data_IF_215398469925
#
_entry.id   IF_215398469925
#
_cell.length_a   1.000
_cell.length_b   1.000
_cell.length_c   1.000
_cell.angle_alpha   90.00
_cell.angle_beta   90.00
_cell.angle_gamma   90.00
#
_symmetry.space_group_name_H-M   'P 1'
#
loop_
_entity.id
_entity.type
_entity.pdbx_description
1 polymer ?
#
# COMPACT_ATOMS: atom_id res chain seq x y z
N UNK A 1 -8.20 -36.34 -42.85
CA UNK A 1 -8.45 -34.90 -43.09
C UNK A 1 -9.38 -34.24 -41.75
N UNK A 2 -10.64 -34.97 -42.00
CA UNK A 2 -11.34 -34.16 -40.38
C UNK A 2 -10.85 -33.92 -39.02
N UNK A 3 -9.91 -35.47 -38.87
CA UNK A 3 -9.07 -35.36 -37.43
C UNK A 3 -8.39 -34.20 -36.97
N UNK A 4 -7.79 -33.93 -38.02
CA UNK A 4 -6.46 -32.81 -38.06
C UNK A 4 -6.79 -31.46 -37.73
N UNK A 5 -8.05 -31.34 -38.74
CA UNK A 5 -9.00 -29.97 -38.51
C UNK A 5 -10.11 -29.83 -37.12
N UNK A 6 -10.31 -30.93 -36.19
CA UNK A 6 -10.46 -31.56 -34.76
C UNK A 6 -9.63 -30.93 -33.59
N UNK A 7 -8.27 -31.14 -33.83
CA UNK A 7 -7.18 -31.39 -33.43
C UNK A 7 -6.26 -29.74 -33.42
N UNK A 8 -6.58 -28.84 -34.43
CA UNK A 8 -6.59 -27.74 -34.61
C UNK A 8 -7.18 -27.10 -33.94
N UNK A 9 -8.81 -26.77 -34.02
CA UNK A 9 -10.00 -25.93 -33.28
C UNK A 9 -9.05 -26.67 -31.69
N UNK A 10 -8.75 -27.73 -31.19
CA UNK A 10 -8.60 -28.05 -29.70
C UNK A 10 -6.83 -26.55 -29.01
N UNK A 11 -6.18 -27.04 -29.87
CA UNK A 11 -5.05 -25.64 -29.94
C UNK A 11 -5.80 -24.37 -29.63
N UNK A 12 -6.64 -24.06 -30.17
CA UNK A 12 -7.27 -22.87 -30.56
C UNK A 12 -7.47 -22.81 -29.05
N UNK A 13 -8.32 -23.07 -28.74
CA UNK A 13 -8.94 -23.10 -27.13
C UNK A 13 -7.80 -23.02 -25.88
N UNK A 14 -6.31 -23.03 -25.82
CA UNK A 14 -5.60 -22.55 -25.03
C UNK A 14 -5.83 -21.08 -24.77
N UNK A 15 -6.96 -20.83 -23.87
CA UNK A 15 -7.14 -19.64 -22.83
C UNK A 15 -5.68 -18.75 -23.12
N UNK A 16 -5.76 -17.52 -23.45
CA UNK A 16 -4.89 -16.54 -23.06
C UNK A 16 -5.05 -16.31 -21.72
N UNK A 17 -4.16 -16.82 -20.86
CA UNK A 17 -4.13 -16.98 -19.56
C UNK A 17 -3.25 -15.87 -19.75
N UNK A 18 -3.27 -14.58 -18.54
CA UNK A 18 -1.95 -13.66 -18.22
C UNK A 18 -1.32 -14.78 -17.83
N UNK A 19 0.28 -14.29 -18.12
CA UNK A 19 1.76 -14.95 -17.98
C UNK A 19 1.54 -14.49 -16.51
N UNK A 20 1.89 -15.28 -15.73
CA UNK A 20 1.97 -14.88 -13.68
C UNK A 20 3.49 -15.01 -13.46
N UNK A 21 3.84 -13.79 -12.89
CA UNK A 21 5.39 -14.02 -12.53
C UNK A 21 5.44 -13.41 -10.98
N UNK A 22 6.60 -13.61 -10.47
CA UNK A 22 7.02 -13.66 -9.18
C UNK A 22 7.09 -11.92 -8.78
N UNK A 23 6.65 -11.95 -7.42
CA UNK A 23 6.40 -10.15 -7.05
C UNK A 23 7.44 -9.52 -7.28
N UNK A 24 9.29 -9.66 -7.11
CA UNK A 24 10.04 -9.41 -7.71
C UNK A 24 10.42 -8.92 -9.09
N UNK A 25 9.61 -8.69 -10.01
CA UNK A 25 9.59 -8.89 -11.63
C UNK A 25 9.16 -7.43 -11.72
N UNK A 26 9.98 -6.55 -12.73
CA UNK A 26 9.86 -5.25 -12.73
C UNK A 26 8.15 -5.38 -13.66
N UNK A 27 7.44 -4.32 -13.19
CA UNK A 27 6.58 -4.04 -14.10
C UNK A 27 6.99 -3.72 -16.16
N UNK A 28 8.11 -3.05 -16.12
CA UNK A 28 8.84 -2.75 -17.40
C UNK A 28 9.36 -4.41 -18.05
N UNK A 29 9.43 -5.34 -17.57
CA UNK A 29 10.40 -6.24 -18.26
C UNK A 29 9.08 -7.79 -18.20
N UNK A 30 7.78 -7.29 -18.55
CA UNK A 30 6.66 -8.24 -18.94
C UNK A 30 5.65 -7.74 -19.61
N UNK A 31 5.65 -8.86 -20.42
CA UNK A 31 4.86 -8.19 -21.71
C UNK A 31 3.28 -8.16 -20.91
N UNK A 32 2.72 -7.18 -21.67
CA UNK A 32 1.39 -6.73 -21.85
C UNK A 32 -0.04 -7.86 -21.39
N UNK A 33 -0.46 -7.20 -20.59
CA UNK A 33 -1.75 -8.56 -19.93
C UNK A 33 -1.15 -9.10 -18.43
N UNK A 34 0.37 -9.21 -18.49
CA UNK A 34 0.68 -9.76 -17.17
C UNK A 34 -0.33 -9.79 -15.95
N UNK A 35 0.51 -10.94 -15.32
CA UNK A 35 0.42 -10.66 -13.78
C UNK A 35 1.18 -11.11 -12.77
N UNK A 36 1.99 -9.74 -12.08
CA UNK A 36 2.80 -10.02 -11.12
C UNK A 36 2.53 -10.47 -9.59
N UNK A 37 2.70 -11.52 -9.23
CA UNK A 37 1.46 -12.59 -8.27
C UNK A 37 2.51 -12.40 -6.83
N UNK A 38 1.97 -12.23 -5.70
CA UNK A 38 2.61 -13.06 -4.01
C UNK A 38 2.68 -14.28 -4.67
N UNK A 39 3.28 -15.13 -5.60
CA UNK A 39 3.70 -16.36 -5.53
C UNK A 39 4.06 -17.22 -4.18
N UNK A 40 4.71 -16.60 -3.04
CA UNK A 40 5.54 -17.06 -2.31
C UNK A 40 4.87 -16.11 -0.95
N UNK A 41 3.82 -16.07 -0.89
CA UNK A 41 2.46 -15.38 0.44
C UNK A 41 3.89 -14.32 1.50
N UNK A 42 4.59 -13.15 0.35
CA UNK A 42 5.76 -12.65 0.97
C UNK A 42 5.03 -11.61 1.48
N UNK A 43 3.57 -10.54 1.25
CA UNK A 43 2.96 -9.68 1.46
C UNK A 43 2.03 -10.58 2.48
N UNK A 44 1.36 -11.66 2.97
CA UNK A 44 0.81 -12.31 4.29
C UNK A 44 1.17 -11.79 5.82
N UNK A 45 2.30 -11.66 5.94
CA UNK A 45 2.75 -10.98 7.37
C UNK A 45 2.19 -9.36 7.67
N UNK A 46 2.09 -8.85 6.40
CA UNK A 46 1.05 -7.12 6.74
C UNK A 46 -0.30 -7.22 6.67
N UNK A 47 -0.78 -8.11 6.04
CA UNK A 47 -2.34 -8.08 6.09
C UNK A 47 -2.91 -8.83 7.98
N UNK A 48 -3.90 -7.94 7.75
CA UNK A 48 -4.69 -7.68 8.51
C UNK A 48 -5.15 -6.79 9.41
N UNK A 49 -5.74 -6.32 10.45
CA UNK A 49 -6.48 -5.56 11.64
C UNK A 49 -5.17 -4.79 12.71
N UNK A 50 -4.62 -3.89 12.65
CA UNK A 50 -3.51 -3.61 12.92
C UNK A 50 -4.10 -2.27 14.25
N UNK A 51 -4.08 -2.67 15.69
CA UNK A 51 -3.92 -1.51 16.44
C UNK A 51 -3.44 -0.69 17.21
N UNK A 52 -2.81 0.24 17.58
CA UNK A 52 -1.84 1.08 18.63
C UNK A 52 -3.00 2.47 19.40
N UNK A 53 -2.00 2.25 19.83
CA UNK A 53 -2.68 3.56 20.91
C UNK A 53 -1.49 4.94 20.89
N UNK A 54 -2.19 6.04 20.67
CA UNK A 54 -1.25 7.32 20.35
C UNK A 54 -1.69 8.36 21.16
N UNK A 55 -1.20 9.03 21.92
CA UNK A 55 -1.43 10.11 22.80
C UNK A 55 -3.07 9.93 22.83
N UNK A 56 -3.50 9.15 23.70
CA UNK A 56 -4.99 8.50 23.46
C UNK A 56 -6.02 8.22 23.24
N UNK A 57 -5.74 8.22 21.71
CA UNK A 57 -6.32 7.67 20.50
C UNK A 57 -6.15 6.11 20.37
N UNK A 58 -7.02 5.50 20.06
CA UNK A 58 -6.89 4.19 19.54
C UNK A 58 -6.41 4.77 17.88
N UNK A 59 -5.65 3.67 17.27
CA UNK A 59 -5.61 3.78 15.81
C UNK A 59 -5.67 2.23 15.64
N UNK A 60 -6.60 2.22 14.43
CA UNK A 60 -6.84 1.07 13.52
C UNK A 60 -5.72 1.42 12.35
N UNK A 61 -5.58 0.01 12.16
CA UNK A 61 -4.83 0.07 10.36
C UNK A 61 -5.15 -1.03 9.74
N UNK A 62 -5.81 -1.41 8.79
CA UNK A 62 -6.85 -2.15 7.88
C UNK A 62 -5.37 -2.16 6.83
N UNK A 63 -4.97 -3.42 6.77
CA UNK A 63 -3.65 -3.47 5.89
C UNK A 63 -4.63 -5.29 4.81
N UNK A 64 -4.91 -4.91 3.52
CA UNK A 64 -5.16 -5.75 2.30
C UNK A 64 -4.37 -5.77 1.41
N UNK A 65 -4.28 -7.08 1.02
CA UNK A 65 -4.11 -7.50 -0.50
C UNK A 65 -4.90 -6.93 -1.29
N UNK A 66 -4.49 -6.13 -2.48
CA UNK A 66 -5.45 -6.15 -3.71
C UNK A 66 -4.44 -6.00 -4.88
N UNK A 67 -5.03 -6.78 -6.04
CA UNK A 67 -4.97 -6.96 -7.46
C UNK A 67 -4.80 -5.50 -8.24
N UNK A 68 -4.16 -5.02 -8.19
CA UNK A 68 -4.14 -3.45 -8.51
C UNK A 68 -3.25 -3.96 -9.89
N UNK A 69 -4.38 -2.56 -10.98
CA UNK A 69 -3.94 -2.42 -12.48
C UNK A 69 -3.24 -1.14 -12.81
N UNK A 70 -2.04 -1.77 -13.65
CA UNK A 70 -1.17 -0.44 -14.05
C UNK A 70 -1.06 -0.40 -15.11
N UNK A 71 -1.01 0.67 -15.85
CA UNK A 71 -1.55 1.32 -17.35
C UNK A 71 -0.45 2.21 -17.62
N UNK A 72 0.63 1.38 -18.46
CA UNK A 72 1.80 2.24 -19.26
C UNK A 72 1.60 2.95 -20.07
N UNK A 73 2.10 4.23 -20.41
CA UNK A 73 2.37 4.83 -21.59
C UNK A 73 2.14 4.14 -23.02
N UNK A 74 2.93 3.02 -23.32
CA UNK A 74 2.89 2.42 -24.51
C UNK A 74 1.17 1.83 -23.77
N UNK A 75 0.68 1.93 -23.67
CA UNK A 75 -1.24 1.10 -23.83
C UNK A 75 -0.60 -0.56 -22.61
N UNK A 76 -0.03 -0.81 -22.60
CA UNK A 76 0.34 -2.17 -21.85
C UNK A 76 -0.26 -1.92 -19.99
N UNK A 77 -1.51 -3.11 -20.31
CA UNK A 77 -2.05 -3.08 -18.71
C UNK A 77 -1.04 -4.37 -17.98
N UNK A 78 -0.71 -3.89 -17.26
CA UNK A 78 0.22 -4.91 -15.92
C UNK A 78 -1.01 -5.08 -14.63
N UNK A 79 -1.01 -5.84 -14.05
CA UNK A 79 -1.94 -6.07 -13.12
C UNK A 79 -0.84 -6.57 -11.81
N UNK A 80 -0.51 -6.32 -10.87
CA UNK A 80 -0.07 -6.42 -9.22
C UNK A 80 -0.49 -7.17 -8.28
N UNK A 81 -0.10 -8.08 -7.43
CA UNK A 81 -0.78 -8.16 -6.23
C UNK A 81 0.05 -6.61 -5.49
N UNK A 82 -0.81 -5.90 -4.10
CA UNK A 82 -0.01 -4.97 -3.32
C UNK A 82 -0.14 -4.76 -2.44
N UNK A 83 0.08 -4.60 -1.12
CA UNK A 83 -0.66 -4.03 -0.38
C UNK A 83 -1.27 -2.89 0.35
N UNK A 84 -2.82 -2.75 0.18
CA UNK A 84 -3.24 -1.69 0.43
C UNK A 84 -4.06 -1.18 1.35
N UNK A 85 -4.25 -0.01 2.42
CA UNK A 85 -4.61 0.40 3.57
C UNK A 85 -4.93 1.12 4.00
N UNK A 86 -6.07 1.32 4.69
CA UNK A 86 -6.82 2.57 5.47
C UNK A 86 -6.89 2.39 6.81
N UNK A 87 -7.21 3.22 7.56
CA UNK A 87 -6.77 3.59 9.17
C UNK A 87 -8.19 4.00 9.37
N UNK A 88 -8.62 3.88 10.73
CA UNK A 88 -9.64 4.57 11.45
C UNK A 88 -9.14 5.15 13.23
N UNK A 89 -9.09 6.65 12.99
CA UNK A 89 -9.07 6.96 14.36
C UNK A 89 -9.65 7.33 15.39
N UNK A 90 -9.90 7.30 16.42
CA UNK A 90 -10.84 7.22 17.69
C UNK A 90 -10.13 7.86 18.29
N UNK A 91 -11.01 9.18 18.97
CA UNK A 91 -10.16 9.89 20.49
C UNK A 91 -10.26 9.07 21.46
N UNK A 92 -9.88 9.87 22.56
CA UNK A 92 -10.12 9.58 24.01
C UNK A 92 -11.28 9.01 24.28
N UNK A 93 -12.71 10.52 24.23
CA UNK A 93 -13.73 10.19 24.30
C UNK A 93 -14.60 8.98 23.67
N UNK A 94 -13.90 8.15 22.54
CA UNK A 94 -14.67 7.57 21.74
C UNK A 94 -15.28 7.59 20.65
N UNK A 95 -15.20 9.31 20.09
CA UNK A 95 -15.43 9.60 19.04
C UNK A 95 -14.65 9.49 17.83
N UNK A 96 -15.19 8.95 16.83
CA UNK A 96 -14.46 8.81 15.61
C UNK A 96 -14.28 9.83 14.59
N UNK A 97 -12.69 10.17 14.71
CA UNK A 97 -11.99 11.27 13.99
C UNK A 97 -11.84 11.16 12.39
N UNK A 98 -11.45 9.68 11.97
CA UNK A 98 -11.34 9.26 10.85
C UNK A 98 -11.69 7.83 10.88
N UNK A 99 -12.72 7.46 9.70
CA UNK A 99 -12.67 6.29 9.36
C UNK A 99 -12.79 6.28 7.88
N UNK A 100 -11.97 5.44 7.25
CA UNK A 100 -11.53 5.22 6.07
C UNK A 100 -11.49 3.59 5.43
N UNK A 101 -11.25 2.73 6.68
CA UNK A 101 -11.84 1.26 6.83
C UNK A 101 -13.39 0.77 5.98
N UNK A 102 -14.23 1.80 6.69
CA UNK A 102 -15.22 1.50 6.53
C UNK A 102 -15.93 1.82 4.81
N UNK A 103 -15.21 2.98 4.58
CA UNK A 103 -15.25 2.98 2.88
C UNK A 103 -13.54 2.91 2.26
N UNK A 104 -13.31 1.21 2.21
CA UNK A 104 -12.13 1.33 1.90
C UNK A 104 -12.00 1.24 -0.10
N UNK A 105 -10.68 2.24 0.06
CA UNK A 105 -10.18 2.34 -1.54
C UNK A 105 -9.75 1.49 -1.75
N UNK A 106 -9.90 0.60 -2.88
CA UNK A 106 -8.81 -0.23 -3.45
C UNK A 106 -8.05 0.52 -4.56
N UNK A 107 -8.67 1.42 -5.10
CA UNK A 107 -8.16 2.29 -6.01
C UNK A 107 -6.82 3.52 -5.58
N UNK A 108 -7.40 4.11 -4.81
CA UNK A 108 -6.40 5.15 -4.29
C UNK A 108 -6.40 4.90 -2.81
N UNK A 109 -6.21 3.73 -2.15
CA UNK A 109 -5.84 3.61 -0.43
C UNK A 109 -5.28 5.07 0.20
N UNK A 110 -5.00 5.03 1.53
CA UNK A 110 -4.12 6.06 2.19
C UNK A 110 -2.90 5.33 1.99
N UNK A 111 -2.55 4.29 2.44
CA UNK A 111 -1.30 3.03 2.72
C UNK A 111 -0.93 2.34 1.13
N UNK A 112 0.04 2.37 0.54
CA UNK A 112 0.79 1.37 -0.53
C UNK A 112 1.90 0.94 -0.54
N UNK A 113 1.51 -0.16 -1.51
CA UNK A 113 3.30 -0.72 -1.50
C UNK A 113 3.94 -1.41 -0.34
N UNK A 114 4.75 -2.27 -0.72
CA UNK A 114 5.66 -2.32 0.23
C UNK A 114 6.93 -2.45 0.03
N UNK A 115 7.91 -2.11 0.03
CA UNK A 115 9.51 -2.18 -0.56
C UNK A 115 10.46 -2.19 0.08
N UNK A 116 11.38 -2.54 -0.10
CA UNK A 116 12.13 -2.64 0.82
C UNK A 116 12.94 -1.48 1.02
N UNK A 117 13.51 -1.19 2.19
CA UNK A 117 14.07 -0.12 3.01
C UNK A 117 15.18 0.33 2.34
N UNK A 118 15.84 1.18 1.88
CA UNK A 118 17.05 1.48 1.51
C UNK A 118 17.74 1.67 2.39
N UNK A 119 17.28 2.11 3.59
CA UNK A 119 18.57 2.79 4.83
C UNK A 119 18.63 1.23 5.52
N UNK A 120 17.88 0.39 5.54
CA UNK A 120 18.54 -1.40 6.50
C UNK A 120 17.49 -2.17 6.05
N UNK A 121 18.04 -3.60 5.87
CA UNK A 121 17.63 -4.89 5.27
C UNK A 121 16.56 -5.07 6.55
N UNK A 122 16.35 -4.64 7.71
CA UNK A 122 15.75 -5.12 8.96
C UNK A 122 14.29 -4.03 8.27
N UNK A 123 13.72 -3.16 7.81
CA UNK A 123 13.02 -2.74 7.44
C UNK A 123 12.54 -3.04 6.33
N UNK A 124 10.96 -2.53 5.59
CA UNK A 124 9.74 -2.62 4.84
C UNK A 124 9.98 -0.42 4.84
N UNK A 125 9.26 -0.24 3.58
CA UNK A 125 8.73 1.16 3.50
C UNK A 125 7.19 0.54 3.30
N UNK A 126 6.06 1.21 3.54
CA UNK A 126 5.01 1.36 2.86
C UNK A 126 5.29 3.16 2.87
N UNK A 127 4.27 3.43 1.38
CA UNK A 127 3.75 4.57 1.47
C UNK A 127 2.35 5.01 2.03
N UNK A 128 2.69 6.31 2.12
CA UNK A 128 1.23 6.81 3.27
C UNK A 128 0.96 8.00 2.14
N UNK A 129 0.08 8.07 1.99
CA UNK A 129 -0.64 9.41 1.14
C UNK A 129 -1.73 10.04 1.67
N UNK A 130 -1.94 10.70 2.74
CA UNK A 130 -3.30 11.08 3.69
C UNK A 130 -4.05 12.00 2.71
N UNK A 131 -4.90 11.51 2.92
CA UNK A 131 -6.16 12.27 1.74
C UNK A 131 -6.27 13.82 2.36
N UNK A 132 -6.47 14.40 1.60
CA UNK A 132 -6.95 16.29 2.17
C UNK A 132 -5.19 17.12 2.74
N UNK A 133 -4.37 16.46 2.39
CA UNK A 133 -3.04 17.07 2.72
C UNK A 133 -2.32 17.01 1.53
N UNK A 134 -2.96 17.91 0.45
CA UNK A 134 -2.34 18.75 -0.71
C UNK A 134 -1.22 18.00 -1.20
N UNK A 135 -1.08 16.19 -1.71
CA UNK A 135 -0.90 15.50 -2.25
C UNK A 135 0.56 14.81 -1.58
N UNK A 136 0.99 15.61 -0.40
CA UNK A 136 1.81 15.65 0.72
C UNK A 136 1.95 13.58 1.06
N UNK A 137 2.97 13.43 0.64
CA UNK A 137 3.18 11.55 0.73
C UNK A 137 4.46 11.87 2.35
N UNK A 138 4.14 10.65 3.02
CA UNK A 138 5.28 10.03 3.79
C UNK A 138 5.35 8.75 3.68
N UNK A 139 6.67 8.39 4.14
CA UNK A 139 7.29 6.96 3.72
C UNK A 139 7.19 6.34 5.49
N UNK A 140 6.58 5.48 6.12
CA UNK A 140 6.52 4.50 6.96
C UNK A 140 7.27 2.92 6.98
N UNK A 141 8.56 3.42 7.62
CA UNK A 141 9.42 1.88 7.97
C UNK A 141 9.01 1.17 9.06
N UNK A 142 8.43 0.06 8.86
CA UNK A 142 8.07 -1.08 9.56
C UNK A 142 8.63 -2.01 9.22
N UNK A 143 9.17 -2.57 11.15
CA UNK A 143 9.55 -4.01 11.25
C UNK A 143 8.62 -4.71 12.74
N UNK A 144 8.93 -6.21 12.49
CA UNK A 144 8.33 -7.04 13.18
C UNK A 144 9.30 -6.88 14.48
N UNK A 145 8.56 -7.03 15.65
CA UNK A 145 9.54 -7.09 16.88
C UNK A 145 9.60 -8.35 17.49
N UNK A 146 8.47 -9.49 17.12
CA UNK A 146 8.42 -10.61 17.09
C UNK A 146 8.24 -11.95 16.25
N UNK A 147 8.43 -12.74 16.29
CA UNK A 147 8.68 -14.19 15.18
C UNK A 147 7.46 -14.40 14.47
N UNK A 148 6.38 -14.04 15.30
CA UNK A 148 4.70 -14.46 15.17
C UNK A 148 4.44 -13.03 14.17
N UNK A 149 5.14 -12.37 13.85
CA UNK A 149 4.74 -11.10 13.37
C UNK A 149 3.50 -10.32 13.67
N UNK A 150 2.84 -10.42 15.01
CA UNK A 150 1.90 -9.75 15.73
C UNK A 150 2.38 -8.43 16.57
N UNK A 151 3.17 -7.59 16.48
CA UNK A 151 3.87 -6.46 17.13
C UNK A 151 4.38 -6.09 15.55
N UNK A 152 3.82 -4.82 15.13
CA UNK A 152 4.44 -3.53 14.35
C UNK A 152 5.02 -2.68 14.75
N UNK A 153 6.13 -2.64 14.59
CA UNK A 153 7.22 -0.88 14.89
C UNK A 153 6.64 -0.35 14.08
N UNK A 154 6.53 0.76 13.67
CA UNK A 154 5.92 1.57 12.37
C UNK A 154 6.58 3.38 12.62
N UNK A 155 7.45 3.62 12.12
CA UNK A 155 8.33 5.05 12.38
C UNK A 155 7.97 5.96 11.04
N UNK A 156 7.17 6.94 10.80
CA UNK A 156 7.38 8.31 10.26
C UNK A 156 8.30 9.25 9.64
N UNK A 157 8.10 8.80 8.50
CA UNK A 157 9.01 9.60 7.82
C UNK A 157 8.54 10.94 6.47
N UNK A 158 8.88 12.57 6.37
CA UNK A 158 8.30 13.08 5.75
C UNK A 158 9.04 12.34 4.18
N UNK A 159 8.20 12.96 3.16
CA UNK A 159 8.51 12.72 1.71
C UNK A 159 8.70 13.71 1.44
N UNK A 160 9.95 14.71 1.02
CA UNK A 160 10.26 15.90 0.99
C UNK A 160 9.75 16.25 -0.69
N UNK A 161 8.81 17.35 -0.61
CA UNK A 161 8.24 17.42 -1.90
C UNK A 161 7.94 19.36 -2.31
N UNK A 162 7.86 19.31 -3.11
CA UNK A 162 7.81 20.73 -3.28
C UNK A 162 6.82 21.44 -2.96
N UNK A 163 6.85 22.65 -2.36
CA UNK A 163 5.23 23.43 -2.05
C UNK A 163 4.25 23.90 -2.91
N UNK A 164 3.41 23.02 -2.70
CA UNK A 164 2.06 23.34 -3.73
C UNK A 164 1.34 24.76 -3.16
N UNK A 165 2.03 26.21 -3.99
CA UNK A 165 1.31 27.45 -3.43
C UNK A 165 -0.27 27.47 -3.02
N UNK A 166 -0.66 26.91 -3.89
CA UNK A 166 -2.71 26.63 -3.63
C UNK A 166 -3.14 25.74 -2.59
N UNK A 167 -1.70 25.30 -1.85
CA UNK A 167 -2.50 23.98 -0.97
C UNK A 167 -3.24 25.67 0.44
N UNK A 168 -3.94 24.57 0.75
CA UNK A 168 -4.73 25.43 2.10
C UNK A 168 -3.80 25.48 3.43
N UNK A 169 -2.81 24.59 3.86
CA UNK A 169 -1.55 24.49 4.45
C UNK A 169 -0.56 25.35 4.15
N UNK A 170 -0.62 26.25 2.75
CA UNK A 170 0.76 26.90 2.13
C UNK A 170 1.29 27.82 3.25
N UNK A 171 0.88 28.69 3.99
CA UNK A 171 0.89 29.55 4.97
C UNK A 171 1.70 28.77 5.93
N UNK A 172 1.01 27.62 6.43
CA UNK A 172 1.33 27.18 7.90
C UNK A 172 2.71 26.53 7.07
N UNK A 173 2.78 26.10 6.17
CA UNK A 173 4.47 25.45 6.34
C UNK A 173 5.58 26.81 5.41
N UNK A 174 4.98 27.71 5.05
CA UNK A 174 5.95 28.66 4.52
C UNK A 174 6.40 29.82 6.15
N UNK A 175 5.62 29.52 7.50
CA UNK A 175 5.85 29.99 8.31
C UNK A 175 6.88 28.83 9.37
N UNK A 176 6.99 27.62 8.84
CA UNK A 176 7.68 27.03 9.15
C UNK A 176 7.01 26.36 10.48
N UNK A 177 5.36 25.92 9.89
CA UNK A 177 4.64 25.03 10.97
C UNK A 177 5.13 23.66 9.75
N UNK A 178 4.20 22.55 10.78
CA UNK A 178 3.76 20.98 9.87
C UNK A 178 2.56 20.98 9.15
N UNK A 179 2.67 20.27 8.92
CA UNK A 179 1.27 19.65 7.96
C UNK A 179 0.83 18.49 9.30
N UNK A 180 -0.71 18.91 9.30
CA UNK A 180 -1.77 18.82 10.35
C UNK A 180 -2.42 17.10 10.10
N UNK A 181 -1.43 16.41 10.04
CA UNK A 181 -1.49 14.99 9.64
C UNK A 181 -1.73 14.23 10.93
N UNK A 182 -2.65 14.09 11.18
CA UNK A 182 -3.82 13.14 11.88
C UNK A 182 -2.91 11.97 12.15
N UNK A 183 -1.96 11.87 12.35
CA UNK A 183 -1.15 10.21 12.41
C UNK A 183 -0.24 10.39 13.11
N UNK A 184 0.83 9.31 13.57
CA UNK A 184 1.95 9.26 15.16
C UNK A 184 3.30 9.61 13.77
N UNK A 185 3.46 10.92 14.15
CA UNK A 185 5.48 11.11 13.83
C UNK A 185 6.11 10.37 14.17
N UNK A 186 6.42 10.19 15.84
CA UNK A 186 7.28 9.09 16.42
C UNK A 186 7.17 8.09 16.35
N UNK A 187 7.77 6.60 16.78
CA UNK A 187 7.88 5.38 16.44
C UNK A 187 6.50 5.07 17.55
N UNK A 188 6.11 4.05 16.56
CA UNK A 188 4.80 3.20 17.10
C UNK A 188 5.15 2.16 17.14
N UNK A 189 3.95 1.47 18.12
CA UNK A 189 3.74 -0.25 18.04
C UNK A 189 2.48 -0.46 17.86
N UNK A 190 2.18 -1.17 16.87
CA UNK A 190 0.93 -1.51 16.22
C UNK A 190 0.78 -3.34 16.64
N UNK A 191 -0.26 -3.98 17.16
CA UNK A 191 -0.48 -4.86 17.61
C UNK A 191 -1.89 -5.56 16.64
N UNK A 192 -1.32 -6.69 15.97
CA UNK A 192 -2.33 -7.80 15.72
C UNK A 192 -3.62 -7.65 16.13
N UNK A 193 -4.68 -7.72 15.49
CA UNK A 193 -6.26 -7.65 15.95
C UNK A 193 -6.49 -9.63 15.76
#
# INVERSE_FOLDING_TARGET
>A
MKNIILLILFMTTISCKAQIYPLNTSTLDVPNGSYIKDINNELDQYIGLWKANWQGKTIYLDLKKVKKKYSHLDGANIYMDEIFGERKIINANGIVEIDRISNFDNENAEFRGVTKSLLSSQYVTITFFPKNMCNKMASLDIKFLNPEKTQMQMKFRYVPSLLNENCQYANLIKSGGDLPINFPKEDIIFIKQ
#
